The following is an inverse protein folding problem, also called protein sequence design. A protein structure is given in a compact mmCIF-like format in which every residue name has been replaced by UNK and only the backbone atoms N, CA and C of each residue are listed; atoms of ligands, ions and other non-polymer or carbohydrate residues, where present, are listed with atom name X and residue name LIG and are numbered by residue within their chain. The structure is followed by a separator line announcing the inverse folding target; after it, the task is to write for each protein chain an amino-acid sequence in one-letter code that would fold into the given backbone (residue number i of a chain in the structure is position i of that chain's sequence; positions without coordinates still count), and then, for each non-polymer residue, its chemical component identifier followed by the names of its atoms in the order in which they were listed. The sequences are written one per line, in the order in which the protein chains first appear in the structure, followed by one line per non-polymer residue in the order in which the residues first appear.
data_IF_341261099993
#
_entry.id   IF_341261099993
#
_cell.length_a   1.000
_cell.length_b   1.000
_cell.length_c   1.000
_cell.angle_alpha   90.00
_cell.angle_beta   90.00
_cell.angle_gamma   90.00
#
_symmetry.space_group_name_H-M   'P 1'
#
loop_
_entity.id
_entity.type
_entity.pdbx_description
1 polymer ?
#
# COMPACT_ATOMS: atom_id res chain seq x y z
N UNK A 1 -13.66 3.72 7.70
CA UNK A 1 -12.93 3.01 6.79
C UNK A 1 -13.66 2.84 5.75
N UNK A 2 -13.81 3.81 4.35
CA UNK A 2 -15.16 3.05 3.36
C UNK A 2 -15.04 4.20 1.88
N UNK A 3 -14.39 5.24 2.36
CA UNK A 3 -14.52 6.24 1.33
C UNK A 3 -13.90 6.02 -0.19
N UNK A 4 -12.67 5.32 0.29
CA UNK A 4 -12.12 4.96 -1.21
C UNK A 4 -13.42 4.30 -2.03
N UNK A 5 -14.06 2.91 -1.55
CA UNK A 5 -15.57 2.50 -2.27
C UNK A 5 -16.17 3.24 -2.99
N UNK A 6 -16.33 4.40 -2.03
CA UNK A 6 -17.16 5.65 -3.33
C UNK A 6 -16.28 5.66 -4.05
N UNK A 7 -15.51 6.15 -4.32
CA UNK A 7 -14.42 6.56 -5.30
C UNK A 7 -14.59 5.48 -6.50
N UNK A 8 -13.66 4.66 -6.02
CA UNK A 8 -14.01 3.13 -7.46
C UNK A 8 -15.36 3.13 -7.88
N UNK A 9 -16.33 2.94 -7.33
CA UNK A 9 -17.64 2.52 -8.27
C UNK A 9 -18.38 3.83 -7.77
N UNK A 10 -18.12 4.86 -7.51
CA UNK A 10 -19.40 5.89 -8.12
C UNK A 10 -18.48 7.29 -8.91
N UNK A 11 -17.17 7.15 -8.85
CA UNK A 11 -16.20 8.16 -9.68
C UNK A 11 -15.10 7.44 -10.51
N UNK A 12 -13.74 7.77 -10.82
CA UNK A 12 -13.04 7.73 -11.89
C UNK A 12 -12.77 6.16 -11.43
N UNK A 13 -12.84 4.83 -11.51
CA UNK A 13 -12.33 3.65 -11.43
C UNK A 13 -10.84 3.47 -12.28
N UNK A 14 -10.25 4.61 -13.21
CA UNK A 14 -8.58 4.52 -13.49
C UNK A 14 -7.74 4.72 -12.50
N UNK A 15 -8.26 6.03 -11.35
CA UNK A 15 -7.25 6.21 -10.39
C UNK A 15 -7.00 5.25 -9.14
N UNK A 16 -8.01 4.11 -8.75
CA UNK A 16 -7.87 3.61 -7.66
C UNK A 16 -7.63 2.13 -8.24
N UNK A 17 -6.23 1.56 -7.16
CA UNK A 17 -5.52 0.47 -7.25
C UNK A 17 -6.62 -0.78 -6.95
N UNK A 18 -6.62 -1.72 -7.54
CA UNK A 18 -7.45 -3.15 -7.56
C UNK A 18 -6.81 -3.74 -6.66
N UNK A 19 -7.59 -4.06 -5.57
CA UNK A 19 -6.71 -5.18 -4.45
C UNK A 19 -6.05 -6.49 -4.93
N UNK A 20 -6.79 -6.93 -6.22
CA UNK A 20 -6.22 -8.05 -6.37
C UNK A 20 -4.92 -8.46 -7.54
N UNK A 21 -4.92 -7.03 -8.03
CA UNK A 21 -3.94 -6.69 -9.17
C UNK A 21 -3.11 -5.98 -8.74
N UNK A 22 -2.63 -6.28 -7.46
CA UNK A 22 -1.40 -5.11 -6.97
C UNK A 22 -0.16 -5.83 -6.99
N UNK A 23 1.41 -5.67 -7.08
CA UNK A 23 1.49 -4.21 -7.59
C UNK A 23 1.67 -3.84 -9.06
N UNK A 24 1.13 -2.98 -9.57
CA UNK A 24 1.36 -2.16 -10.50
C UNK A 24 2.80 -1.64 -10.94
N UNK A 25 3.22 -0.99 -10.12
CA UNK A 25 4.78 -0.14 -10.51
C UNK A 25 5.62 -0.72 -9.93
N UNK A 26 6.55 -0.51 -10.71
CA UNK A 26 7.83 -1.55 -9.69
C UNK A 26 8.25 -1.10 -8.31
N UNK A 27 9.06 -1.96 -7.70
CA UNK A 27 9.47 -1.48 -5.98
C UNK A 27 10.37 -0.20 -6.28
N UNK A 28 10.96 -0.02 -7.15
CA UNK A 28 12.06 0.69 -6.66
C UNK A 28 11.64 2.16 -7.38
N UNK A 29 10.40 2.16 -7.57
CA UNK A 29 10.00 3.40 -8.29
C UNK A 29 10.16 4.92 -7.65
N UNK A 30 10.88 5.50 -7.33
CA UNK A 30 10.93 6.86 -6.79
C UNK A 30 11.80 6.61 -4.94
N UNK A 31 12.46 5.71 -4.84
CA UNK A 31 13.30 5.02 -4.15
C UNK A 31 14.86 5.42 -4.19
N UNK A 32 15.33 6.04 -3.90
CA UNK A 32 16.81 5.56 -4.38
C UNK A 32 17.54 5.06 -3.46
N UNK A 33 17.36 4.19 -2.44
CA UNK A 33 17.75 2.88 -1.84
C UNK A 33 16.85 2.34 -1.11
N UNK A 34 15.80 1.67 -1.60
CA UNK A 34 14.73 0.84 -1.17
C UNK A 34 15.68 -0.13 0.29
N UNK A 35 15.18 -0.57 1.40
CA UNK A 35 16.01 -1.28 2.39
C UNK A 35 14.50 -2.22 2.39
N UNK A 36 15.07 -3.39 1.72
CA UNK A 36 14.57 -4.59 2.01
C UNK A 36 14.16 -5.01 3.71
N UNK A 37 13.25 -5.10 3.94
CA UNK A 37 12.61 -5.83 5.07
C UNK A 37 13.38 -6.81 5.91
N UNK A 38 13.68 -6.56 7.06
CA UNK A 38 15.31 -7.41 7.70
C UNK A 38 14.70 -8.71 8.02
N UNK A 39 15.39 -10.06 7.13
CA UNK A 39 15.08 -11.47 7.03
C UNK A 39 15.17 -11.84 8.39
N UNK A 40 15.00 -11.37 9.64
CA UNK A 40 15.37 -11.83 10.54
C UNK A 40 14.48 -13.35 11.06
N UNK A 41 13.65 -13.40 10.31
CA UNK A 41 12.27 -14.46 10.62
C UNK A 41 12.35 -16.00 9.03
N UNK A 42 12.81 -15.89 7.99
CA UNK A 42 12.89 -16.39 6.81
C UNK A 42 13.25 -18.13 6.96
N UNK A 43 14.47 -18.26 7.41
CA UNK A 43 15.11 -19.05 7.37
C UNK A 43 15.02 -20.72 8.43
N UNK A 44 14.50 -20.30 9.66
CA UNK A 44 14.35 -20.96 10.55
C UNK A 44 12.94 -21.64 11.48
N UNK A 45 12.37 -21.03 10.43
CA UNK A 45 10.73 -21.34 11.47
C UNK A 45 9.58 -21.54 10.49
N UNK A 46 10.00 -21.84 9.41
CA UNK A 46 9.04 -22.15 8.51
C UNK A 46 8.13 -24.06 8.18
N UNK A 47 8.80 -25.00 9.38
CA UNK A 47 8.07 -26.04 9.50
C UNK A 47 6.71 -26.09 10.76
N UNK A 48 6.11 -25.40 11.20
CA UNK A 48 4.79 -25.27 11.97
C UNK A 48 4.11 -24.23 11.76
N UNK A 49 3.54 -23.47 11.14
CA UNK A 49 3.04 -22.38 10.77
C UNK A 49 1.95 -22.92 9.56
N UNK A 50 0.48 -23.10 10.17
CA UNK A 50 -0.44 -23.28 8.73
C UNK A 50 -1.11 -22.41 8.77
N UNK A 51 -0.24 -21.89 7.25
CA UNK A 51 -0.45 -21.68 5.80
C UNK A 51 -1.77 -20.22 5.74
N UNK A 52 -2.10 -19.80 6.92
CA UNK A 52 -3.50 -18.32 6.37
C UNK A 52 -2.65 -17.01 7.74
N UNK A 53 -2.27 -17.46 8.65
CA UNK A 53 -2.27 -16.45 9.89
C UNK A 53 -0.63 -15.97 10.51
N UNK A 54 0.08 -16.41 9.74
CA UNK A 54 1.58 -16.01 10.47
C UNK A 54 2.92 -15.81 9.11
N UNK A 55 3.27 -14.54 8.63
CA UNK A 55 4.21 -14.48 8.07
C UNK A 55 5.25 -13.12 8.41
N UNK A 56 5.07 -12.40 9.27
CA UNK A 56 5.98 -11.81 10.21
C UNK A 56 6.09 -11.47 11.65
N UNK A 57 5.30 -12.39 12.28
CA UNK A 57 5.05 -11.82 14.20
C UNK A 57 5.28 -13.60 14.42
N UNK A 58 6.48 -13.74 14.08
CA UNK A 58 6.62 -15.31 14.46
C UNK A 58 7.71 -15.50 15.50
N UNK A 59 8.62 -14.66 15.92
CA UNK A 59 9.34 -14.70 17.00
C UNK A 59 8.98 -14.25 18.71
N UNK A 60 7.90 -13.60 18.48
CA UNK A 60 6.80 -13.82 19.91
C UNK A 60 6.01 -15.22 20.47
N UNK A 61 5.80 -16.23 19.31
CA UNK A 61 5.09 -16.84 19.78
C UNK A 61 5.69 -18.19 20.79
N UNK A 62 6.65 -18.29 20.86
CA UNK A 62 7.30 -18.52 21.95
C UNK A 62 7.49 -18.64 23.21
N UNK A 63 6.97 -17.42 23.60
CA UNK A 63 6.63 -17.32 25.18
C UNK A 63 5.24 -17.60 25.76
N UNK A 64 4.61 -17.70 24.79
CA UNK A 64 3.31 -18.46 25.20
C UNK A 64 3.00 -19.61 26.43
N UNK A 65 3.99 -19.69 27.26
CA UNK A 65 3.86 -20.59 28.03
C UNK A 65 3.29 -19.43 29.55
N UNK A 66 2.16 -18.96 29.12
CA UNK A 66 1.46 -17.90 30.41
C UNK A 66 0.54 -18.61 31.43
N UNK A 67 0.66 -19.08 32.27
CA UNK A 67 -0.17 -20.43 33.20
C UNK A 67 -1.26 -19.17 33.63
N UNK A 68 -1.98 -18.21 33.04
CA UNK A 68 -3.11 -17.74 33.43
C UNK A 68 -3.80 -16.37 32.32
N UNK A 69 -5.24 -16.71 32.65
CA UNK A 69 -5.90 -15.65 31.34
C UNK A 69 -5.52 -14.42 31.05
N UNK A 70 -4.84 -13.83 32.88
CA UNK A 70 -4.72 -12.12 32.70
C UNK A 70 -3.26 -11.87 32.93
N UNK A 71 -1.80 -12.85 33.04
CA UNK A 71 -0.62 -12.71 32.88
C UNK A 71 0.06 -12.47 31.64
N UNK A 72 -0.35 -12.46 30.58
CA UNK A 72 -0.07 -12.31 29.49
C UNK A 72 -0.24 -10.73 28.34
N UNK A 73 -0.65 -10.30 29.08
CA UNK A 73 -0.75 -8.83 28.57
C UNK A 73 0.00 -7.96 27.71
N UNK A 74 1.22 -7.41 28.33
CA UNK A 74 2.26 -7.33 27.67
C UNK A 74 2.79 -7.78 26.01
N UNK A 75 2.91 -9.11 26.14
CA UNK A 75 3.14 -10.11 25.15
C UNK A 75 2.18 -9.66 23.79
N UNK A 76 0.99 -10.43 24.14
CA UNK A 76 -0.33 -9.85 23.49
C UNK A 76 0.08 -8.44 22.75
N UNK A 77 -0.31 -7.07 23.18
CA UNK A 77 0.10 -6.05 22.97
C UNK A 77 0.89 -5.79 22.15
N UNK A 78 1.85 -6.70 22.54
CA UNK A 78 3.69 -6.98 21.50
C UNK A 78 2.40 -6.79 20.16
N UNK A 79 2.44 -8.13 20.20
CA UNK A 79 1.92 -8.93 19.35
C UNK A 79 1.07 -8.50 18.01
N UNK A 80 -0.33 -7.90 18.87
CA UNK A 80 -1.11 -6.71 18.50
C UNK A 80 -0.67 -5.76 17.79
N UNK A 81 0.59 -5.22 18.23
CA UNK A 81 1.53 -3.49 17.95
C UNK A 81 2.36 -4.08 16.82
N UNK A 82 2.62 -5.67 16.62
CA UNK A 82 2.95 -6.22 15.22
C UNK A 82 1.92 -6.27 14.12
N UNK A 83 1.24 -6.86 14.43
CA UNK A 83 0.17 -6.95 13.51
C UNK A 83 -0.52 -5.56 13.14
N UNK A 84 -0.19 -4.64 13.54
CA UNK A 84 -0.81 -3.20 13.77
C UNK A 84 0.50 -2.96 12.63
N UNK A 85 1.49 -2.68 12.81
CA UNK A 85 2.85 -2.13 11.99
C UNK A 85 2.79 -3.24 10.60
N UNK A 86 2.36 -4.36 10.55
CA UNK A 86 2.27 -4.51 9.24
C UNK A 86 1.06 -4.56 8.36
N UNK A 87 0.13 -4.15 8.70
CA UNK A 87 -1.09 -3.28 8.76
C UNK A 87 -0.72 -1.96 7.98
N UNK A 88 -0.33 -1.01 8.63
CA UNK A 88 0.07 0.47 8.07
C UNK A 88 1.02 0.04 6.81
N UNK A 89 2.03 -1.07 6.75
CA UNK A 89 2.35 -0.95 5.79
C UNK A 89 2.30 -1.41 4.41
N UNK A 90 1.11 -1.97 4.44
CA UNK A 90 0.01 -2.29 3.75
C UNK A 90 -0.43 -1.39 3.14
N UNK A 91 -1.39 -0.73 4.18
CA UNK A 91 -2.20 0.51 3.60
C UNK A 91 -0.82 1.62 2.45
N UNK A 92 0.14 1.67 3.51
CA UNK A 92 0.94 2.34 2.77
C UNK A 92 1.18 2.15 1.48
N UNK A 93 1.33 0.82 0.94
CA UNK A 93 1.34 0.05 -0.24
C UNK A 93 0.85 0.95 -1.31
N UNK A 94 -0.47 0.33 -0.90
CA UNK A 94 -1.86 0.65 -1.62
C UNK A 94 -2.03 2.53 -1.72
N UNK A 95 -1.89 3.42 -0.56
CA UNK A 95 -1.77 4.13 -1.10
C UNK A 95 -0.80 5.34 -2.31
N UNK A 96 0.49 4.43 -1.80
CA UNK A 96 1.89 4.83 -3.11
C UNK A 96 1.02 4.45 -4.47
N UNK A 97 0.15 3.33 -4.86
CA UNK A 97 0.03 3.26 -5.75
C UNK A 97 -1.21 3.94 -6.12
N UNK A 98 -2.08 4.07 -5.85
CA UNK A 98 -2.79 5.59 -5.71
C UNK A 98 -2.40 6.79 -6.12
N UNK A 99 -1.34 7.11 -5.66
CA UNK A 99 -0.83 8.09 -5.98
C UNK A 99 0.09 8.24 -6.91
N UNK A 100 0.79 7.20 -7.30
CA UNK A 100 1.12 7.02 -9.10
C UNK A 100 0.11 6.84 -10.09
N UNK A 101 -0.44 6.51 -10.15
CA UNK A 101 -2.09 5.98 -11.06
C UNK A 101 -2.50 7.67 -10.83
N UNK A 102 -2.69 8.63 -9.79
CA UNK A 102 -3.16 9.80 -9.96
C UNK A 102 -1.82 10.85 -10.40
N UNK A 103 -0.56 10.40 -10.33
CA UNK A 103 0.47 11.35 -10.74
C UNK A 103 0.69 10.72 -12.40
N UNK A 104 0.45 9.68 -12.87
CA UNK A 104 0.19 9.03 -14.34
C UNK A 104 -0.34 9.67 -14.77
N UNK A 105 -2.36 9.62 -14.42
CA UNK A 105 -2.93 10.39 -15.02
C UNK A 105 -2.93 11.91 -15.42
N UNK A 106 -2.30 12.53 -14.50
CA UNK A 106 -1.75 14.08 -14.60
C UNK A 106 -0.82 14.20 -16.05
N UNK A 107 0.14 13.28 -15.59
CA UNK A 107 1.12 13.46 -16.73
C UNK A 107 0.44 13.20 -18.19
N UNK A 108 -0.51 12.04 -18.64
CA UNK A 108 -0.84 12.01 -19.55
C UNK A 108 -1.88 13.30 -19.70
N UNK A 109 -2.49 13.39 -19.27
CA UNK A 109 -3.34 15.17 -19.69
C UNK A 109 -2.38 16.09 -19.69
N UNK A 110 -1.69 15.99 -19.55
CA UNK A 110 -0.55 17.46 -20.02
C UNK A 110 0.22 17.19 -20.88
N UNK A 111 0.36 15.50 -21.33
CA UNK A 111 0.79 15.69 -22.81
C UNK A 111 -0.37 15.60 -23.74
N UNK A 112 -1.32 15.24 -23.44
CA UNK A 112 -2.54 15.43 -24.49
C UNK A 112 -2.90 16.80 -24.77
N UNK A 113 -2.67 17.83 -23.44
CA UNK A 113 -2.84 18.98 -23.67
C UNK A 113 -2.09 19.91 -24.51
N UNK A 114 -0.34 19.58 -24.42
CA UNK A 114 0.78 19.67 -25.47
C UNK A 114 0.61 19.40 -26.72
N UNK A 115 0.34 17.87 -26.64
CA UNK A 115 0.35 17.64 -28.33
C UNK A 115 -1.06 18.38 -29.03
N UNK A 116 -2.20 18.74 -28.35
CA UNK A 116 -3.47 19.63 -28.59
C UNK A 116 -2.48 20.82 -28.79
N UNK A 117 -2.00 21.21 -29.04
CA UNK A 117 -0.79 22.79 -29.09
C UNK A 117 -1.53 23.92 -28.01
N UNK A 118 -2.14 23.40 -27.19
CA UNK A 118 -2.73 24.20 -26.09
C UNK A 118 -1.71 24.57 -24.63
N UNK A 119 -0.61 25.12 -24.97
CA UNK A 119 0.25 25.65 -24.00
C UNK A 119 -0.58 26.40 -22.54
N UNK A 120 0.15 26.30 -21.59
CA UNK A 120 -0.51 27.18 -20.64
C UNK A 120 -0.52 28.40 -20.33
N UNK A 121 -1.49 28.42 -21.41
CA UNK A 121 -2.00 30.32 -21.31
C UNK A 121 -2.84 30.67 -22.99
N UNK A 122 -2.89 29.47 -24.08
CA UNK A 122 -3.52 29.98 -25.14
C UNK A 122 -5.29 29.49 -24.59
N UNK A 123 -5.93 30.20 -24.76
CA UNK A 123 -7.51 29.97 -24.76
C UNK A 123 -7.45 29.69 -26.14
N UNK A 124 -8.80 28.39 -26.59
CA UNK A 124 -9.94 27.99 -27.75
C UNK A 124 -9.72 29.24 -28.49
N UNK A 125 -9.41 29.30 -29.74
CA UNK A 125 -10.28 30.48 -31.06
C UNK A 125 -11.59 30.56 -31.07
N UNK A 126 -11.94 29.19 -30.75
CA UNK A 126 -13.50 29.02 -30.57
C UNK A 126 -14.41 29.56 -29.43
N UNK A 127 -13.61 30.40 -28.55
CA UNK A 127 -14.02 30.92 -27.18
C UNK A 127 -14.00 32.03 -26.86
N UNK A 128 -13.38 32.83 -28.07
CA UNK A 128 -12.58 34.54 -28.70
C UNK A 128 -14.08 34.92 -29.50
N UNK A 129 -14.69 34.57 -30.05
CA UNK A 129 -16.21 35.07 -30.48
C UNK A 129 -17.05 35.50 -30.31
#
# INVERSE_FOLDING_TARGET
MGAHLVRRYLGDASVEPDPLQMPTFPPDYGFPERKERGEAQLLSLIYYCYLESRIRCTGWNTKLQCGGILACKQERHDWDYCEHRDYVMRMKEFERERRLLQRKKRREKKAAELAKGQGPGEVDPKVAL
#
